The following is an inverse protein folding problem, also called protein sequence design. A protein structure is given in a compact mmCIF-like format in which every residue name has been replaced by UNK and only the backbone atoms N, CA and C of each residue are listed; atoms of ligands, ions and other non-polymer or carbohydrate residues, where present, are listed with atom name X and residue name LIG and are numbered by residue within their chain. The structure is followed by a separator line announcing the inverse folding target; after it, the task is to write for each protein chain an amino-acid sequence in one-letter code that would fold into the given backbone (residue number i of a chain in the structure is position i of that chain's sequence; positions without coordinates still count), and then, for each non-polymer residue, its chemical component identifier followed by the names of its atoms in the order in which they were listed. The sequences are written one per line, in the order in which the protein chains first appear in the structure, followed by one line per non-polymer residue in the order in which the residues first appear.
data_IF_253746862342
#
_entry.id   IF_253746862342
#
_cell.length_a   1.000
_cell.length_b   1.000
_cell.length_c   1.000
_cell.angle_alpha   90.00
_cell.angle_beta   90.00
_cell.angle_gamma   90.00
#
_symmetry.space_group_name_H-M   'P 1'
#
loop_
_entity.id
_entity.type
_entity.pdbx_description
1 polymer ?
#
# COMPACT_ATOMS: atom_id res chain seq x y z
N UNK A 1 -6.81 16.33 -0.40
CA UNK A 1 -6.33 16.36 -2.10
C UNK A 1 -5.94 14.87 -2.42
N UNK A 2 -5.44 14.64 -4.01
CA UNK A 2 -5.01 13.95 -4.25
C UNK A 2 -4.15 13.85 -5.58
N UNK A 3 -2.60 14.12 -5.63
CA UNK A 3 -2.40 13.93 -7.00
C UNK A 3 -1.81 12.58 -7.65
N UNK A 4 -1.71 12.45 -9.01
CA UNK A 4 -1.71 11.25 -9.57
C UNK A 4 -0.13 11.45 -10.36
N UNK A 5 1.19 11.17 -9.84
CA UNK A 5 2.34 11.65 -10.58
C UNK A 5 2.54 10.75 -11.21
N UNK A 6 2.59 11.53 -13.11
CA UNK A 6 3.37 11.31 -14.52
C UNK A 6 4.55 11.90 -14.91
N UNK A 7 4.93 10.65 -14.86
CA UNK A 7 6.67 10.83 -15.70
C UNK A 7 6.77 11.99 -16.69
N UNK A 8 7.56 13.04 -16.70
CA UNK A 8 7.57 14.34 -17.98
C UNK A 8 6.00 14.72 -18.04
N UNK A 9 5.00 14.71 -16.92
CA UNK A 9 3.77 15.34 -17.30
C UNK A 9 3.82 16.59 -16.36
N UNK A 10 3.65 15.55 -14.78
CA UNK A 10 3.34 16.38 -13.46
C UNK A 10 4.43 16.22 -12.79
N UNK A 11 5.92 15.57 -13.14
CA UNK A 11 6.70 15.35 -11.73
C UNK A 11 7.61 16.63 -11.88
N UNK A 12 8.67 16.87 -11.47
CA UNK A 12 9.58 17.70 -10.65
C UNK A 12 8.81 19.16 -11.11
N UNK A 13 9.44 20.61 -11.70
CA UNK A 13 8.75 21.83 -11.34
C UNK A 13 6.97 21.96 -10.91
N UNK A 14 6.54 21.30 -11.74
CA UNK A 14 5.03 20.73 -11.91
C UNK A 14 4.21 20.22 -10.65
N UNK A 15 5.23 19.25 -10.54
CA UNK A 15 4.76 18.76 -8.66
C UNK A 15 4.77 19.95 -7.83
N UNK A 16 6.17 20.76 -7.63
CA UNK A 16 6.37 22.16 -6.72
C UNK A 16 5.64 22.86 -6.70
N UNK A 17 5.05 23.28 -8.36
CA UNK A 17 3.91 24.23 -8.37
C UNK A 17 2.77 23.88 -7.70
N UNK A 18 2.06 22.80 -7.64
CA UNK A 18 1.34 21.97 -7.72
C UNK A 18 0.76 22.00 -6.02
N UNK A 19 2.07 21.39 -5.39
CA UNK A 19 2.02 21.27 -4.09
C UNK A 19 2.03 22.92 -3.51
N UNK A 20 2.65 23.53 -4.17
CA UNK A 20 2.89 25.41 -3.22
C UNK A 20 1.28 25.67 -3.63
N UNK A 21 1.08 25.85 -5.01
CA UNK A 21 -0.58 26.28 -5.12
C UNK A 21 -1.47 25.56 -3.86
N UNK A 22 -1.46 24.81 -4.22
CA UNK A 22 -2.77 24.17 -3.13
C UNK A 22 -2.42 24.11 -1.40
N UNK A 23 -1.14 23.92 -1.26
CA UNK A 23 -0.90 24.11 0.00
C UNK A 23 -0.90 26.19 0.98
N UNK A 24 -1.56 27.06 -0.60
CA UNK A 24 -1.81 28.40 -0.18
C UNK A 24 -3.36 28.25 -0.13
N UNK A 25 -4.02 27.52 -0.03
CA UNK A 25 -5.63 26.88 0.42
C UNK A 25 -5.97 26.56 1.79
N UNK A 26 -4.49 26.12 2.63
CA UNK A 26 -5.03 25.83 3.88
C UNK A 26 -5.10 27.04 4.65
N UNK A 27 -6.40 26.63 5.76
CA UNK A 27 -6.22 25.35 5.91
C UNK A 27 -7.89 25.29 5.98
N UNK A 28 -8.18 25.85 4.86
CA UNK A 28 -9.27 25.08 3.93
C UNK A 28 -9.23 23.46 3.30
N UNK A 29 -7.89 23.48 2.39
CA UNK A 29 -7.09 22.02 2.58
C UNK A 29 -6.57 21.87 3.42
N UNK A 30 -6.65 20.40 3.90
CA UNK A 30 -5.82 20.08 5.17
C UNK A 30 -4.62 19.35 4.77
N UNK A 31 -5.01 18.42 3.52
CA UNK A 31 -4.13 17.65 3.72
C UNK A 31 -3.94 17.28 1.74
N UNK A 32 -3.40 16.76 1.40
CA UNK A 32 -3.37 15.93 0.08
C UNK A 32 -2.26 14.99 0.24
N UNK A 33 -2.15 14.14 -0.92
CA UNK A 33 -1.39 12.96 -1.38
C UNK A 33 -0.97 12.71 -2.89
N UNK A 34 0.38 12.42 -3.07
CA UNK A 34 0.59 12.07 -4.03
C UNK A 34 1.07 10.81 -4.12
N UNK A 35 0.30 10.45 -5.13
CA UNK A 35 0.69 8.50 -5.49
C UNK A 35 1.29 8.36 -7.14
N UNK A 36 1.72 7.48 -7.46
CA UNK A 36 2.68 7.06 -8.51
C UNK A 36 1.17 6.69 -9.32
N UNK A 37 1.16 6.98 -10.89
CA UNK A 37 0.60 6.22 -11.66
C UNK A 37 0.54 4.45 -11.74
N UNK A 38 -0.47 4.40 -11.92
CA UNK A 38 -0.96 2.78 -11.86
C UNK A 38 -1.19 2.37 -13.72
N UNK A 39 -0.04 2.00 -13.87
CA UNK A 39 -0.38 1.55 -15.47
C UNK A 39 -0.61 0.14 -15.94
N UNK A 40 -2.00 -0.28 -16.44
CA UNK A 40 -3.04 -1.39 -16.52
C UNK A 40 -2.22 -1.39 -17.68
N UNK A 41 -2.75 -3.02 -18.28
CA UNK A 41 -2.41 -3.39 -19.68
C UNK A 41 -3.27 -2.67 -20.52
N UNK A 42 -4.26 -2.20 -19.86
CA UNK A 42 -5.57 -2.07 -20.68
C UNK A 42 -5.47 0.04 -21.20
N UNK A 43 -4.28 0.10 -21.98
CA UNK A 43 -4.04 1.82 -22.08
C UNK A 43 -4.05 1.56 -23.85
N UNK A 44 -4.06 0.90 -24.97
CA UNK A 44 -4.50 1.02 -26.30
C UNK A 44 -5.21 2.58 -26.65
N UNK A 45 -4.56 3.03 -27.41
CA UNK A 45 -5.44 4.47 -27.81
C UNK A 45 -5.40 5.54 -26.62
N UNK A 46 -4.67 5.19 -25.29
CA UNK A 46 -4.43 6.45 -24.81
C UNK A 46 -2.94 7.00 -24.63
N UNK A 47 -2.96 8.01 -24.05
CA UNK A 47 -1.52 9.14 -23.87
C UNK A 47 -0.25 7.90 -23.62
N UNK A 48 0.41 7.76 -24.18
CA UNK A 48 1.61 7.13 -23.39
C UNK A 48 2.11 7.72 -22.61
N UNK A 49 2.20 7.16 -21.33
CA UNK A 49 2.86 7.23 -20.27
C UNK A 49 4.27 6.07 -19.39
N UNK A 50 4.72 6.60 -19.08
CA UNK A 50 6.01 5.63 -18.47
C UNK A 50 5.69 5.17 -17.19
N UNK A 51 6.26 3.91 -16.54
CA UNK A 51 6.53 4.39 -15.52
C UNK A 51 7.19 4.60 -14.18
N UNK A 52 6.98 5.12 -13.35
CA UNK A 52 8.14 6.06 -12.58
C UNK A 52 9.21 4.57 -12.07
N UNK A 53 10.57 5.24 -12.30
CA UNK A 53 12.12 4.25 -12.04
C UNK A 53 11.90 5.07 -10.42
N UNK A 54 13.48 4.45 -9.67
CA UNK A 54 13.87 4.13 -8.52
C UNK A 54 13.88 5.79 -8.00
N UNK A 55 14.95 6.68 -9.28
CA UNK A 55 15.24 7.50 -9.31
C UNK A 55 13.94 8.86 -9.19
N UNK A 56 13.04 8.61 -10.25
CA UNK A 56 11.88 9.70 -10.54
C UNK A 56 10.81 9.55 -8.87
N UNK A 57 11.22 8.12 -8.41
CA UNK A 57 10.30 7.98 -6.55
C UNK A 57 11.55 8.73 -5.66
N UNK A 58 12.49 8.91 -5.78
CA UNK A 58 13.33 9.43 -5.30
C UNK A 58 13.43 11.24 -4.90
N UNK A 59 13.32 11.18 -6.60
CA UNK A 59 13.38 12.89 -6.65
C UNK A 59 12.22 13.55 -6.08
N UNK A 60 10.52 12.83 -6.49
CA UNK A 60 9.71 13.40 -6.13
C UNK A 60 9.41 13.24 -4.13
N UNK A 61 9.98 12.21 -3.98
CA UNK A 61 10.06 12.31 -2.23
C UNK A 61 11.01 13.86 -1.62
N UNK A 62 12.07 14.15 -2.10
CA UNK A 62 13.20 15.33 -1.80
C UNK A 62 12.22 16.40 -2.23
N UNK A 63 11.39 16.01 -3.06
CA UNK A 63 10.32 17.50 -3.42
C UNK A 63 9.54 17.44 -2.00
N UNK A 64 9.01 16.47 -1.57
CA UNK A 64 7.71 16.31 -1.20
C UNK A 64 8.27 16.28 0.44
N UNK A 65 9.29 15.99 0.72
CA UNK A 65 10.14 16.45 2.12
C UNK A 65 10.22 17.60 2.26
N UNK A 66 11.14 18.39 1.36
CA UNK A 66 11.13 19.86 2.06
C UNK A 66 10.16 20.80 1.83
N UNK A 67 8.41 20.19 1.31
CA UNK A 67 7.63 21.03 1.53
C UNK A 67 7.41 20.21 2.85
N UNK A 68 6.88 19.01 3.31
CA UNK A 68 6.59 18.59 4.45
C UNK A 68 7.09 19.35 5.66
N UNK A 69 8.88 20.02 5.57
CA UNK A 69 8.93 20.22 6.47
C UNK A 69 8.70 21.79 6.98
N UNK A 70 8.41 22.78 5.33
CA UNK A 70 7.97 24.17 5.28
C UNK A 70 6.86 24.30 6.01
N UNK A 71 5.69 23.35 5.50
CA UNK A 71 4.64 23.59 6.26
C UNK A 71 4.11 22.82 7.66
N UNK A 72 5.19 22.11 7.82
CA UNK A 72 5.38 21.77 9.70
C UNK A 72 5.81 23.41 10.20
N UNK A 73 7.06 23.70 10.18
CA UNK A 73 7.41 24.83 10.58
C UNK A 73 6.33 26.36 10.30
N UNK A 74 5.19 26.19 9.42
CA UNK A 74 4.58 27.26 9.53
C UNK A 74 2.82 26.95 10.29
N UNK A 75 2.83 25.61 9.95
CA UNK A 75 1.23 25.40 10.53
C UNK A 75 1.21 23.82 11.67
N UNK A 76 2.45 23.61 11.45
CA UNK A 76 2.09 22.36 12.92
C UNK A 76 1.66 21.27 12.25
N UNK A 77 1.37 21.06 10.71
CA UNK A 77 1.12 19.95 9.96
C UNK A 77 2.50 19.86 8.98
N UNK A 78 2.59 18.56 8.05
CA UNK A 78 2.86 18.04 6.66
C UNK A 78 2.22 18.43 5.79
N UNK A 79 1.18 18.36 5.72
CA UNK A 79 0.15 18.48 4.72
C UNK A 79 0.51 17.93 3.37
N UNK A 80 1.12 17.53 3.09
CA UNK A 80 1.66 16.58 1.78
C UNK A 80 2.21 15.09 1.86
N UNK A 81 1.91 14.21 1.56
CA UNK A 81 2.51 12.86 1.61
C UNK A 81 2.14 11.62 0.73
N UNK A 82 3.28 11.42 0.77
CA UNK A 82 3.75 10.57 -0.37
C UNK A 82 3.46 9.37 0.18
N UNK A 83 2.79 8.40 -0.93
CA UNK A 83 2.09 7.37 -0.80
C UNK A 83 3.42 6.07 -0.38
N UNK A 84 3.13 4.93 0.45
CA UNK A 84 3.71 3.92 0.93
C UNK A 84 4.85 3.66 -0.84
N UNK A 85 4.06 3.28 -1.47
CA UNK A 85 4.67 2.56 -2.73
C UNK A 85 6.00 3.57 -3.23
N UNK A 86 6.10 4.89 -3.39
CA UNK A 86 7.40 5.92 -3.62
C UNK A 86 8.36 5.49 -2.66
N UNK A 87 8.02 5.16 -1.57
CA UNK A 87 9.10 4.78 -0.58
C UNK A 87 10.23 3.56 -1.10
N UNK A 88 9.30 2.47 -1.34
CA UNK A 88 9.47 1.06 -1.61
C UNK A 88 10.42 1.13 -3.06
N UNK A 89 9.84 2.14 -4.03
CA UNK A 89 9.93 1.87 -5.25
C UNK A 89 11.67 2.50 -4.69
N UNK A 90 11.75 3.71 -4.42
CA UNK A 90 13.09 4.84 -4.07
C UNK A 90 13.70 3.55 -2.83
N UNK A 91 13.51 2.83 -2.60
CA UNK A 91 14.01 1.82 -1.63
C UNK A 91 14.52 2.67 -0.24
N UNK A 92 13.70 3.34 0.17
CA UNK A 92 13.82 4.70 1.34
C UNK A 92 13.08 3.66 2.27
N UNK A 93 13.56 4.25 3.55
CA UNK A 93 12.59 3.56 4.98
C UNK A 93 11.35 4.29 4.79
N UNK A 94 10.17 3.50 5.91
CA UNK A 94 8.89 4.31 5.63
C UNK A 94 9.51 5.46 6.70
N UNK A 95 8.58 6.49 6.61
CA UNK A 95 8.67 7.81 7.40
C UNK A 95 8.17 7.05 9.02
N UNK A 96 8.49 7.73 10.48
CA UNK A 96 7.89 7.69 11.60
C UNK A 96 6.66 8.14 11.64
N UNK A 97 5.94 7.31 12.62
CA UNK A 97 4.57 7.65 12.88
C UNK A 97 3.82 9.04 13.02
N UNK A 98 4.65 9.80 13.35
CA UNK A 98 4.33 11.34 13.58
C UNK A 98 4.54 12.00 12.40
N UNK A 99 4.64 11.90 10.77
CA UNK A 99 5.08 12.39 9.99
C UNK A 99 3.52 11.95 8.91
N UNK A 100 2.84 11.42 9.23
CA UNK A 100 1.71 11.07 8.80
C UNK A 100 0.53 12.32 9.51
N UNK A 101 0.69 12.19 10.50
CA UNK A 101 -0.52 13.75 11.36
C UNK A 101 -1.98 12.87 11.42
N UNK A 102 -1.52 11.71 11.96
CA UNK A 102 -2.60 11.29 12.36
C UNK A 102 -3.70 10.06 11.25
N UNK A 103 -2.35 9.91 10.28
CA UNK A 103 -2.73 8.85 8.88
C UNK A 103 -4.47 9.63 8.42
N UNK A 104 -4.49 11.03 7.90
CA UNK A 104 -5.19 11.51 7.64
C UNK A 104 -5.36 10.93 5.78
N UNK A 105 -4.47 10.31 4.97
CA UNK A 105 -4.14 10.22 3.45
C UNK A 105 -4.32 8.47 3.81
N UNK A 106 -4.86 7.93 4.88
CA UNK A 106 -4.40 6.70 4.82
C UNK A 106 -5.49 5.97 3.26
N UNK A 107 -6.67 5.69 3.07
CA UNK A 107 -6.71 5.23 1.81
C UNK A 107 -6.42 5.58 0.67
N UNK A 108 -5.76 6.56 0.63
CA UNK A 108 -5.04 6.67 -0.37
C UNK A 108 -2.97 5.75 -0.50
N UNK A 109 -3.32 5.06 0.38
CA UNK A 109 -2.30 4.18 0.20
C UNK A 109 -0.78 5.08 1.46
N UNK A 110 -1.21 5.77 1.87
CA UNK A 110 -0.44 6.70 2.67
C UNK A 110 -0.18 6.14 4.05
N UNK A 111 1.13 5.82 4.61
CA UNK A 111 1.53 5.33 5.98
C UNK A 111 0.59 4.03 6.37
N UNK A 112 0.15 3.22 4.95
CA UNK A 112 -0.72 1.75 5.87
C UNK A 112 0.39 0.60 6.01
N UNK A 113 1.18 0.65 5.48
CA UNK A 113 2.55 0.47 6.10
C UNK A 113 2.82 0.48 7.45
N UNK A 114 2.89 1.72 7.31
CA UNK A 114 3.71 2.23 8.99
C UNK A 114 2.84 1.56 10.25
N UNK A 115 1.62 1.89 9.58
CA UNK A 115 0.59 1.82 10.52
C UNK A 115 1.08 -0.07 10.90
N UNK A 116 0.02 -0.46 9.91
CA UNK A 116 0.55 -2.21 10.02
C UNK A 116 1.42 -2.59 11.24
N UNK A 117 2.90 -1.61 10.96
CA UNK A 117 3.73 -2.13 11.65
C UNK A 117 4.04 -1.59 12.93
N UNK A 118 3.48 -0.49 13.61
CA UNK A 118 3.51 -0.04 14.96
C UNK A 118 2.13 -0.65 15.19
N UNK A 119 0.77 -1.19 14.85
CA UNK A 119 -0.47 -1.73 15.32
C UNK A 119 -0.20 -3.61 15.59
N UNK A 120 1.55 -4.26 14.41
CA UNK A 120 1.41 -5.51 15.01
C UNK A 120 2.71 -5.34 15.72
N UNK A 121 3.29 -4.28 16.31
CA UNK A 121 4.32 -4.36 17.38
C UNK A 121 3.38 -3.71 18.96
N UNK A 122 2.53 -3.05 19.21
CA UNK A 122 1.72 -2.81 19.82
C UNK A 122 0.96 -4.07 20.56
N UNK A 123 0.28 -4.87 19.25
CA UNK A 123 -0.09 -5.84 19.60
C UNK A 123 0.23 -7.14 19.75
N UNK A 124 1.72 -7.57 19.52
CA UNK A 124 2.64 -8.55 19.90
C UNK A 124 2.74 -8.32 21.24
N UNK A 125 3.42 -7.46 21.94
CA UNK A 125 3.59 -6.62 23.27
C UNK A 125 2.55 -7.36 24.14
N UNK A 126 1.14 -7.23 24.02
CA UNK A 126 -0.38 -7.12 24.83
C UNK A 126 -0.73 -8.60 24.78
N UNK A 127 -0.04 -9.88 23.80
CA UNK A 127 -0.89 -10.79 23.27
C UNK A 127 -0.26 -11.71 23.74
N UNK A 128 -0.89 -13.13 24.45
CA UNK A 128 -0.42 -14.42 24.96
C UNK A 128 -1.34 -15.09 23.71
N UNK A 129 -0.26 -16.50 23.58
CA UNK A 129 -1.08 -17.56 22.64
C UNK A 129 -1.61 -18.80 23.55
N UNK A 130 -2.55 -19.58 22.88
CA UNK A 130 -2.24 -20.82 23.32
C UNK A 130 -1.22 -22.00 23.01
N UNK A 131 -1.20 -23.19 23.54
CA UNK A 131 -0.14 -24.01 23.26
C UNK A 131 -0.61 -24.98 21.54
N UNK A 132 -1.51 -24.71 20.93
CA UNK A 132 -2.00 -25.39 19.89
C UNK A 132 -1.43 -24.95 18.62
N UNK A 133 -0.92 -25.45 17.89
CA UNK A 133 0.04 -25.30 16.19
C UNK A 133 -1.05 -24.48 15.68
N UNK A 134 -1.15 -23.69 15.22
CA UNK A 134 -1.57 -22.67 14.42
C UNK A 134 -0.94 -22.55 12.88
N UNK A 135 -1.47 -22.81 11.85
CA UNK A 135 -1.12 -22.71 10.33
C UNK A 135 -2.06 -21.65 9.60
N UNK A 136 -1.64 -20.85 9.46
CA UNK A 136 -2.64 -19.46 8.28
C UNK A 136 -1.42 -19.64 7.44
N UNK A 137 -2.33 -18.39 6.47
CA UNK A 137 -1.61 -18.14 4.61
C UNK A 137 -2.40 -17.01 5.19
N UNK A 138 -1.55 -15.88 4.49
CA UNK A 138 -1.73 -14.77 4.36
C UNK A 138 -1.62 -14.00 2.82
N UNK A 139 -2.09 -13.56 1.78
CA UNK A 139 -2.17 -13.44 0.14
C UNK A 139 -2.05 -11.96 0.19
N UNK A 140 -1.08 -11.40 -0.84
CA UNK A 140 -0.95 -9.78 -0.91
C UNK A 140 -0.38 -9.49 -2.50
N UNK A 141 -0.51 -8.30 -2.64
CA UNK A 141 0.58 -7.70 -3.96
C UNK A 141 1.88 -7.97 -3.57
N UNK A 142 2.68 -7.72 -4.88
CA UNK A 142 4.11 -8.27 -4.78
C UNK A 142 5.05 -6.91 -3.84
N UNK A 143 4.35 -5.55 -3.61
CA UNK A 143 4.92 -4.42 -3.11
C UNK A 143 4.58 -4.77 -1.50
N UNK A 144 3.86 -5.28 -1.05
CA UNK A 144 3.99 -5.71 0.70
C UNK A 144 4.39 -6.62 0.79
N UNK A 145 4.60 -7.48 -0.21
CA UNK A 145 5.06 -9.03 0.43
C UNK A 145 5.93 -9.20 1.11
N UNK A 146 7.36 -8.15 1.30
CA UNK A 146 8.07 -8.07 1.71
C UNK A 146 8.00 -7.66 3.43
N UNK A 147 7.09 -7.11 3.22
CA UNK A 147 6.93 -6.53 4.64
C UNK A 147 5.70 -7.56 5.15
N UNK A 148 5.13 -7.95 4.47
CA UNK A 148 3.93 -9.24 5.22
C UNK A 148 5.06 -10.56 5.76
N UNK A 149 5.95 -10.66 4.72
CA UNK A 149 7.13 -11.57 5.28
C UNK A 149 7.92 -11.09 6.37
N UNK A 150 8.06 -10.23 6.99
CA UNK A 150 8.50 -9.84 7.84
C UNK A 150 8.06 -9.48 9.59
N UNK A 151 6.78 -9.38 8.96
CA UNK A 151 5.39 -8.90 10.36
C UNK A 151 5.49 -10.80 10.88
N UNK A 152 5.01 -11.68 9.61
CA UNK A 152 5.03 -12.86 9.52
C UNK A 152 6.35 -14.07 10.49
N UNK A 153 7.11 -13.16 10.35
CA UNK A 153 8.66 -13.96 11.15
C UNK A 153 8.59 -13.24 12.58
N UNK A 154 8.10 -12.02 12.62
CA UNK A 154 7.66 -11.68 14.14
C UNK A 154 7.02 -12.06 14.92
N UNK A 155 5.95 -12.22 14.32
CA UNK A 155 4.65 -13.23 14.70
C UNK A 155 5.26 -14.77 15.56
N UNK A 156 5.82 -15.62 14.50
CA UNK A 156 6.53 -16.83 14.51
C UNK A 156 7.81 -16.64 15.53
N UNK A 157 8.77 -15.23 16.09
CA UNK A 157 9.87 -15.82 16.96
C UNK A 157 8.54 -15.16 18.00
N UNK A 158 7.80 -14.48 18.61
CA UNK A 158 6.77 -14.40 19.61
C UNK A 158 6.38 -15.68 19.91
N UNK A 159 5.43 -16.00 18.60
CA UNK A 159 4.63 -17.35 19.20
C UNK A 159 5.31 -18.63 18.07
N UNK A 160 6.09 -19.48 18.56
CA UNK A 160 6.69 -20.38 17.75
C UNK A 160 5.67 -21.23 17.13
N UNK A 161 5.34 -22.05 17.76
CA UNK A 161 3.02 -22.39 17.23
C UNK A 161 2.66 -21.53 16.34
N UNK A 162 2.98 -20.37 15.98
CA UNK A 162 2.00 -19.99 14.98
C UNK A 162 2.81 -19.95 13.40
N UNK A 163 2.69 -20.55 12.76
CA UNK A 163 3.19 -20.56 11.38
C UNK A 163 2.28 -20.00 10.28
N UNK A 164 2.82 -18.91 9.78
CA UNK A 164 2.32 -18.03 8.59
C UNK A 164 3.07 -17.90 7.60
N UNK A 165 2.57 -18.65 6.21
CA UNK A 165 3.06 -18.71 5.05
C UNK A 165 2.46 -17.56 4.18
N UNK A 166 3.27 -16.43 3.51
CA UNK A 166 2.47 -15.21 2.74
C UNK A 166 3.15 -15.76 1.36
N UNK A 167 1.71 -15.68 0.75
CA UNK A 167 2.08 -15.68 -0.83
C UNK A 167 1.72 -14.17 -1.12
N UNK A 168 2.70 -14.19 -2.46
CA UNK A 168 3.21 -12.96 -3.41
C UNK A 168 2.13 -13.73 -4.75
N UNK A 169 1.30 -12.38 -4.84
CA UNK A 169 -0.03 -12.58 -6.13
C UNK A 169 0.40 -11.76 -7.03
N UNK A 170 0.75 -11.94 -8.47
CA UNK A 170 0.84 -11.07 -8.87
C UNK A 170 -0.20 -10.80 -10.03
N UNK A 171 -0.60 -9.22 -10.74
CA UNK A 171 -1.64 -8.74 -11.14
C UNK A 171 -1.82 -9.12 -12.56
N UNK A 172 -2.49 -10.38 -12.57
CA UNK A 172 -2.74 -10.93 -14.19
C UNK A 172 -3.76 -9.95 -14.95
N UNK A 173 -4.52 -9.60 -13.99
CA UNK A 173 -5.84 -8.65 -14.41
C UNK A 173 -6.04 -7.54 -14.98
N UNK A 174 -5.11 -6.89 -14.16
CA UNK A 174 -4.75 -5.20 -14.30
C UNK A 174 -3.48 -5.23 -15.12
N UNK A 175 -2.44 -6.24 -14.81
CA UNK A 175 -1.33 -6.12 -15.66
C UNK A 175 -0.08 -6.22 -14.34
N UNK A 176 1.23 -6.72 -14.51
CA UNK A 176 2.06 -7.09 -13.51
C UNK A 176 2.92 -5.67 -12.95
N UNK A 177 2.80 -4.48 -13.89
CA UNK A 177 3.12 -3.24 -13.35
C UNK A 177 2.14 -2.28 -12.54
N UNK A 178 0.86 -3.18 -12.54
CA UNK A 178 0.12 -2.93 -11.17
C UNK A 178 0.55 -3.36 -9.95
N UNK A 179 1.41 -3.33 -8.64
CA UNK A 179 1.26 -4.13 -7.69
C UNK A 179 0.64 -4.14 -6.21
N UNK A 180 0.33 -3.41 -6.11
CA UNK A 180 -0.38 -2.74 -4.91
C UNK A 180 -1.61 -4.12 -4.58
N UNK A 181 -1.98 -4.09 -3.34
CA UNK A 181 -2.63 -5.19 -2.94
C UNK A 181 -4.14 -5.01 -3.19
N UNK A 182 -4.59 -3.85 -2.91
CA UNK A 182 -5.88 -3.36 -2.91
C UNK A 182 -6.27 -3.83 -4.32
N UNK A 183 -5.71 -4.23 -5.48
CA UNK A 183 -5.69 -3.79 -7.28
C UNK A 183 -5.96 -5.58 -7.59
N UNK A 184 -5.17 -6.61 -6.27
CA UNK A 184 -5.45 -7.69 -6.52
C UNK A 184 -7.02 -8.11 -7.02
N UNK A 185 -7.09 -9.50 -7.72
CA UNK A 185 -8.51 -9.56 -8.15
C UNK A 185 -8.96 -11.18 -7.65
N UNK A 186 -10.16 -11.24 -7.61
CA UNK A 186 -10.75 -12.34 -7.24
C UNK A 186 -10.16 -13.93 -7.74
N UNK A 187 -9.80 -13.83 -9.15
CA UNK A 187 -9.57 -14.65 -10.56
C UNK A 187 -7.94 -14.92 -9.90
N UNK A 188 -7.30 -13.18 -9.92
CA UNK A 188 -5.91 -14.00 -9.76
C UNK A 188 -5.64 -15.00 -8.60
N UNK A 189 -6.25 -14.70 -7.22
CA UNK A 189 -6.29 -15.08 -5.85
C UNK A 189 -6.60 -16.94 -6.38
N UNK A 190 -7.51 -17.05 -6.98
CA UNK A 190 -8.00 -18.15 -7.32
C UNK A 190 -7.23 -19.24 -8.11
N UNK A 191 -6.84 -18.39 -9.35
CA UNK A 191 -5.37 -18.78 -9.87
C UNK A 191 -4.20 -19.18 -9.38
N UNK A 192 -4.08 -18.50 -8.59
CA UNK A 192 -2.55 -18.78 -7.92
C UNK A 192 -2.37 -19.15 -6.46
N UNK A 193 -3.04 -19.70 -6.45
CA UNK A 193 -3.54 -20.49 -4.60
C UNK A 193 -4.33 -21.93 -4.79
N UNK A 194 -4.76 -21.97 -5.83
CA UNK A 194 -5.34 -23.08 -5.91
C UNK A 194 -4.41 -24.19 -6.25
N UNK A 195 -4.48 -25.30 -5.30
CA UNK A 195 -3.63 -26.35 -4.42
C UNK A 195 -2.54 -26.22 -3.92
N UNK A 196 -2.69 -24.79 -2.95
CA UNK A 196 -0.92 -24.49 -2.53
C UNK A 196 -1.23 -24.95 -1.00
N UNK A 197 -1.08 -25.61 0.38
CA UNK A 197 -1.28 -25.10 1.29
C UNK A 197 -1.99 -24.15 2.11
N UNK A 198 -3.02 -23.68 2.49
CA UNK A 198 -3.65 -22.20 2.74
C UNK A 198 -3.88 -22.54 4.48
N UNK A 199 -3.35 -24.17 5.22
CA UNK A 199 -3.63 -23.96 5.91
C UNK A 199 -5.20 -23.74 6.81
N UNK A 200 -5.26 -23.00 8.17
CA UNK A 200 -6.46 -23.06 8.70
C UNK A 200 -7.45 -22.24 8.19
N UNK A 201 -6.69 -21.09 7.83
CA UNK A 201 -7.21 -19.62 7.29
C UNK A 201 -6.44 -18.81 6.35
N UNK A 202 -7.03 -18.37 5.22
CA UNK A 202 -6.21 -17.67 4.20
C UNK A 202 -6.54 -15.90 4.71
N UNK A 203 -5.97 -14.78 5.42
CA UNK A 203 -5.90 -13.53 5.47
C UNK A 203 -5.57 -12.84 4.31
N UNK A 204 -6.68 -11.80 4.10
CA UNK A 204 -6.50 -10.92 2.86
C UNK A 204 -6.31 -9.86 3.22
N UNK A 205 -6.00 -8.92 2.83
CA UNK A 205 -6.38 -7.32 3.30
C UNK A 205 -7.42 -7.11 2.86
N UNK A 206 -8.27 -5.87 3.40
CA UNK A 206 -9.61 -5.84 3.41
C UNK A 206 -9.72 -4.75 2.12
N UNK A 207 -8.76 -4.08 1.99
CA UNK A 207 -9.16 -3.05 0.75
C UNK A 207 -8.68 -3.78 -0.56
N UNK A 208 -8.53 -5.07 -0.86
CA UNK A 208 -9.04 -6.07 -1.95
C UNK A 208 -10.36 -6.11 -2.20
N UNK A 209 -10.80 -5.72 -1.36
CA UNK A 209 -12.61 -5.71 -1.57
C UNK A 209 -12.90 -4.33 -1.87
N UNK A 210 -14.12 -4.25 -2.60
CA UNK A 210 -14.90 -2.76 -2.57
C UNK A 210 -15.34 -2.05 -1.23
N UNK A 211 -15.63 -0.61 -1.23
CA UNK A 211 -15.88 -0.68 0.03
C UNK A 211 -17.00 -1.16 0.38
N UNK A 212 -17.20 -1.40 1.62
CA UNK A 212 -18.90 -1.93 2.55
C UNK A 212 -19.15 -3.03 2.10
N UNK A 213 -18.40 -3.72 0.76
CA UNK A 213 -18.89 -4.69 0.10
C UNK A 213 -17.84 -6.22 0.36
N UNK A 214 -18.52 -7.41 0.25
CA UNK A 214 -17.57 -8.67 0.12
C UNK A 214 -17.21 -8.62 -1.44
N UNK A 215 -16.78 -7.95 -2.58
CA UNK A 215 -16.72 -8.26 -4.06
C UNK A 215 -15.44 -7.77 -4.54
N UNK A 216 -14.76 -8.43 -5.00
CA UNK A 216 -13.72 -8.07 -5.75
C UNK A 216 -13.71 -7.16 -6.45
N UNK A 217 -12.74 -6.48 -7.32
CA UNK A 217 -13.17 -5.81 -8.81
C UNK A 217 -13.38 -6.13 -9.63
N UNK A 218 -12.75 -8.00 -10.26
CA UNK A 218 -14.10 -8.34 -11.07
C UNK A 218 -14.95 -8.96 -10.65
N UNK A 219 -15.53 -8.48 -9.87
CA UNK A 219 -17.11 -9.19 -9.68
C UNK A 219 -17.31 -10.12 -9.16
N UNK A 220 -16.36 -11.05 -8.69
CA UNK A 220 -15.90 -12.46 -7.83
C UNK A 220 -16.34 -12.00 -5.86
N UNK A 221 -17.28 -12.63 -5.67
CA UNK A 221 -17.13 -12.47 -4.37
C UNK A 221 -16.27 -13.12 -3.40
N UNK A 222 -16.08 -12.84 -2.38
CA UNK A 222 -15.16 -13.97 -1.26
C UNK A 222 -15.84 -15.06 -1.53
N UNK A 223 -17.25 -15.21 -1.64
CA UNK A 223 -17.89 -16.97 -1.47
C UNK A 223 -17.38 -17.72 -2.36
N UNK A 224 -17.04 -16.82 -3.67
CA UNK A 224 -16.68 -17.26 -4.64
C UNK A 224 -14.81 -18.18 -4.24
N UNK A 225 -14.29 -16.88 -4.05
CA UNK A 225 -13.03 -17.64 -3.94
C UNK A 225 -12.26 -18.30 -3.03
N UNK A 226 -13.45 -18.76 -1.43
CA UNK A 226 -13.83 -19.68 -0.45
C UNK A 226 -14.17 -21.23 -1.27
N UNK A 227 -15.09 -20.99 -2.18
CA UNK A 227 -15.48 -22.47 -2.49
C UNK A 227 -14.34 -22.72 -4.27
N UNK A 228 -13.42 -21.75 -4.23
CA UNK A 228 -12.89 -22.07 -5.90
C UNK A 228 -11.36 -22.95 -4.79
N UNK A 229 -10.96 -22.79 -3.40
CA UNK A 229 -9.53 -22.91 -3.09
C UNK A 229 -9.98 -23.82 -2.12
#
# INVERSE_FOLDING_TARGET
GQIVLCKGVNDGAELERSIRDLAGLYPQMQSMSVVPVGLSKYREGLYPLEPLTKEDAENALDIIGRFQNEMYERFGTHFVHASDEFYLLANRPLPPEEVYDGYVQLENGVGMLRLLIEETDYTLEALSTDERVHTLSLATGKLAYPFLKDIAAKVHEKFPNVNITVYEILNDFFGHGVTVSGLITGQDLIKQLKGKPLGEVLLLPANMFRSNEEVFLDDLTKQDVEKAL
#
